data_IF_812382850156
#
_entry.id   IF_812382850156
#
_cell.length_a   1.000
_cell.length_b   1.000
_cell.length_c   1.000
_cell.angle_alpha   90.00
_cell.angle_beta   90.00
_cell.angle_gamma   90.00
#
_symmetry.space_group_name_H-M   'P 1'
#
loop_
_entity.id
_entity.type
_entity.pdbx_description
1 polymer ?
#
# COMPACT_ATOMS: atom_id res chain seq x y z
N UNK A 1 -9.85 30.23 -34.38
CA UNK A 1 -11.01 30.06 -33.75
C UNK A 1 -10.96 28.38 -33.14
N UNK A 2 -10.56 28.09 -31.82
CA UNK A 2 -10.18 27.14 -31.54
C UNK A 2 -11.29 26.04 -31.80
N UNK A 3 -11.40 24.28 -31.80
CA UNK A 3 -11.78 23.62 -31.40
C UNK A 3 -10.86 22.28 -30.92
N UNK A 4 -10.75 22.32 -29.90
CA UNK A 4 -11.13 21.32 -28.39
C UNK A 4 -10.94 20.19 -28.83
N UNK A 5 -9.01 19.02 -28.43
CA UNK A 5 -8.72 18.16 -28.63
C UNK A 5 -9.42 17.64 -27.86
N UNK A 6 -10.73 16.85 -27.66
CA UNK A 6 -11.27 15.91 -26.97
C UNK A 6 -9.92 14.59 -26.47
N UNK A 7 -9.54 14.79 -25.32
CA UNK A 7 -8.76 14.39 -24.40
C UNK A 7 -9.52 13.19 -23.88
N UNK A 8 -9.85 12.49 -24.19
CA UNK A 8 -10.22 11.06 -23.78
C UNK A 8 -10.07 10.97 -22.15
N UNK A 9 -10.71 10.51 -21.56
CA UNK A 9 -10.65 10.35 -20.30
C UNK A 9 -10.12 9.07 -19.76
N UNK A 10 -8.98 9.29 -20.00
CA UNK A 10 -8.09 7.89 -19.12
C UNK A 10 -8.30 7.90 -17.79
N UNK A 11 -9.28 6.77 -17.52
CA UNK A 11 -9.44 6.40 -15.91
C UNK A 11 -8.51 6.07 -15.53
N UNK A 12 -7.76 7.01 -15.38
CA UNK A 12 -6.22 6.95 -14.77
C UNK A 12 -6.16 5.90 -13.25
N UNK A 13 -6.20 4.59 -13.62
CA UNK A 13 -5.80 4.43 -12.05
C UNK A 13 -4.85 4.84 -11.64
N UNK A 14 -4.97 5.40 -10.55
CA UNK A 14 -3.71 5.98 -10.05
C UNK A 14 -3.16 4.73 -8.93
N UNK A 15 -1.80 3.98 -9.57
CA UNK A 15 -1.46 2.66 -9.08
C UNK A 15 -0.42 3.70 -8.01
N UNK A 16 -0.70 3.58 -6.78
CA UNK A 16 0.22 3.79 -5.94
C UNK A 16 1.36 3.59 -6.02
N UNK A 17 1.82 4.96 -5.78
CA UNK A 17 3.61 4.92 -6.02
C UNK A 17 4.37 3.77 -5.28
N UNK A 18 4.45 2.88 -5.68
CA UNK A 18 5.41 2.05 -4.59
C UNK A 18 6.71 2.73 -3.89
N UNK A 19 7.00 3.78 -4.06
CA UNK A 19 8.41 4.10 -4.06
C UNK A 19 7.49 5.39 -2.82
N UNK A 20 6.59 5.40 -2.50
CA UNK A 20 6.14 6.24 -1.53
C UNK A 20 5.33 5.45 -0.33
N UNK A 21 6.71 5.72 0.78
CA UNK A 21 5.81 5.07 1.89
C UNK A 21 4.61 5.37 2.59
N UNK A 22 3.51 4.16 2.89
CA UNK A 22 2.72 4.20 3.24
C UNK A 22 2.16 4.41 5.04
N UNK A 23 1.62 4.67 6.00
CA UNK A 23 1.73 4.63 7.55
C UNK A 23 1.21 3.57 7.46
N UNK A 24 1.71 2.54 8.29
CA UNK A 24 0.93 1.30 8.87
C UNK A 24 1.02 1.38 10.87
N UNK A 25 0.23 1.08 11.46
CA UNK A 25 0.12 0.83 12.61
C UNK A 25 0.08 -0.71 13.02
N UNK A 26 0.85 -0.87 14.30
CA UNK A 26 1.15 -2.51 14.29
C UNK A 26 -0.09 -2.65 15.18
N UNK A 27 -1.07 -3.65 14.75
CA UNK A 27 -2.22 -4.01 15.38
C UNK A 27 -2.14 -4.97 16.85
N UNK A 28 -0.59 -6.22 16.49
CA UNK A 28 -1.01 -7.64 17.17
C UNK A 28 0.70 -7.93 17.10
N UNK A 29 1.54 -8.08 18.57
CA UNK A 29 2.55 -8.45 18.51
C UNK A 29 2.48 -10.09 18.53
N UNK A 30 2.46 -10.68 18.43
CA UNK A 30 2.77 -12.47 18.75
C UNK A 30 4.43 -12.71 18.99
N UNK A 31 4.55 -13.16 19.92
CA UNK A 31 5.73 -13.76 20.40
C UNK A 31 5.88 -15.26 19.88
N UNK A 32 7.32 -15.51 18.94
CA UNK A 32 7.37 -17.14 18.61
C UNK A 32 8.45 -17.84 19.07
N UNK A 33 9.17 -17.46 19.27
CA UNK A 33 10.36 -18.18 19.89
C UNK A 33 10.97 -17.07 20.60
N UNK A 34 12.06 -17.33 21.78
CA UNK A 34 12.58 -16.51 22.06
C UNK A 34 13.96 -15.16 21.16
N UNK A 35 13.47 -14.31 21.00
CA UNK A 35 14.05 -12.87 20.40
C UNK A 35 13.21 -12.91 18.98
N UNK A 36 12.08 -13.76 18.60
CA UNK A 36 11.50 -13.68 17.36
C UNK A 36 10.01 -13.11 17.85
N UNK A 37 9.60 -12.30 17.29
CA UNK A 37 8.29 -11.58 16.94
C UNK A 37 7.71 -11.53 15.49
N UNK A 38 6.47 -11.94 15.00
CA UNK A 38 5.56 -11.83 14.36
C UNK A 38 4.78 -10.15 14.98
N UNK A 39 5.00 -9.44 13.90
CA UNK A 39 4.26 -7.99 13.93
C UNK A 39 3.02 -8.38 12.61
N UNK A 40 1.73 -8.35 13.25
CA UNK A 40 0.65 -7.49 12.02
C UNK A 40 0.33 -6.44 12.15
N UNK A 41 0.80 -5.71 11.24
CA UNK A 41 0.95 -4.39 10.53
C UNK A 41 -0.87 -4.04 9.95
N UNK A 42 -1.09 -3.02 9.85
CA UNK A 42 -2.26 -2.64 9.16
C UNK A 42 -2.32 -1.15 8.63
N UNK A 43 -2.36 -0.54 7.40
CA UNK A 43 -2.68 0.60 6.76
C UNK A 43 -3.50 1.61 7.16
N UNK A 44 -3.05 2.62 7.69
CA UNK A 44 -3.95 3.58 8.47
C UNK A 44 -5.01 4.18 7.37
N UNK A 45 -4.26 4.24 5.91
CA UNK A 45 -5.46 4.97 4.71
C UNK A 45 -6.49 3.63 4.85
N UNK A 46 -8.00 3.99 4.88
CA UNK A 46 -9.04 2.62 4.41
C UNK A 46 -8.91 2.44 2.84
N UNK A 47 -8.89 3.63 2.40
CA UNK A 47 -8.73 3.33 0.46
C UNK A 47 -7.15 2.43 0.34
N UNK A 48 -6.27 2.66 0.84
CA UNK A 48 -4.86 2.03 0.35
C UNK A 48 -5.16 0.41 1.37
N UNK A 49 -6.20 0.34 2.44
CA UNK A 49 -5.90 -0.90 3.35
C UNK A 49 -7.08 -2.12 2.44
N UNK A 50 -7.83 -0.98 1.84
CA UNK A 50 -8.81 -2.10 0.89
C UNK A 50 -8.68 -2.59 -0.39
N UNK A 51 -7.37 -1.75 -0.98
CA UNK A 51 -6.98 -1.99 -2.21
C UNK A 51 -5.59 -2.92 -2.18
N UNK A 52 -4.73 -2.93 -0.61
CA UNK A 52 -3.99 -3.65 -0.72
C UNK A 52 -4.41 -5.29 -0.79
N UNK A 53 -3.10 -5.71 -1.57
CA UNK A 53 -3.54 -7.24 -2.28
C UNK A 53 -1.68 -7.83 -2.53
N UNK A 54 -1.53 -8.18 -1.17
CA UNK A 54 -0.46 -8.83 -1.61
C UNK A 54 0.08 -10.43 -2.56
N UNK A 55 1.07 -10.33 -3.15
CA UNK A 55 1.21 -11.50 -4.59
C UNK A 55 2.49 -12.17 -3.90
N UNK A 56 2.86 -13.71 -4.41
CA UNK A 56 3.50 -14.39 -4.39
C UNK A 56 4.87 -13.91 -4.50
N UNK A 57 5.88 -13.94 -4.06
CA UNK A 57 7.12 -13.35 -4.44
C UNK A 57 7.52 -12.04 -4.12
N UNK A 58 6.45 -11.24 -3.49
CA UNK A 58 6.51 -9.87 -3.37
C UNK A 58 7.29 -9.83 -1.78
N UNK A 59 7.73 -8.67 -1.54
CA UNK A 59 7.97 -8.38 0.42
C UNK A 59 7.89 -6.85 0.27
N UNK A 60 7.59 -5.90 1.58
CA UNK A 60 7.05 -5.36 2.04
C UNK A 60 8.55 -4.65 2.20
N UNK A 61 9.27 -3.35 2.39
CA UNK A 61 10.22 -2.56 3.39
C UNK A 61 9.36 -1.46 4.08
N UNK A 62 9.87 -2.08 5.19
CA UNK A 62 9.82 -1.01 6.48
C UNK A 62 10.63 -0.34 7.02
N UNK A 63 10.46 1.10 7.48
CA UNK A 63 10.79 2.17 7.21
C UNK A 63 10.56 2.13 9.35
N UNK A 64 11.77 2.09 9.97
CA UNK A 64 11.31 2.26 11.76
C UNK A 64 11.97 3.81 12.13
#
# INVERSE_FOLDING_TARGET
MNSLGTKIGENSVSRSNPWLPQTAVIREIVSEVKDVATYELALTDPAAAQAYRFQPGQFNMLYV
#
